data_IF_921989676487
#
_entry.id   IF_921989676487
#
_cell.length_a   1.000
_cell.length_b   1.000
_cell.length_c   1.000
_cell.angle_alpha   90.00
_cell.angle_beta   90.00
_cell.angle_gamma   90.00
#
_symmetry.space_group_name_H-M   'P 1'
#
loop_
_entity.id
_entity.type
_entity.pdbx_description
1 polymer ?
#
# COMPACT_ATOMS: atom_id res chain seq x y z
N UNK A 1 1.94 -32.19 -5.57
CA UNK A 1 0.89 -32.15 -7.26
C UNK A 1 2.35 -31.96 -7.90
N UNK A 2 2.84 -32.66 -8.43
CA UNK A 2 4.28 -32.79 -9.41
C UNK A 2 3.55 -32.41 -10.62
N UNK A 3 3.51 -31.46 -11.50
CA UNK A 3 3.26 -31.04 -12.38
C UNK A 3 4.89 -31.16 -12.85
N UNK A 4 4.61 -31.78 -14.49
CA UNK A 4 6.72 -32.08 -15.15
C UNK A 4 6.81 -31.11 -15.82
N UNK A 5 7.67 -30.60 -15.53
CA UNK A 5 8.20 -29.32 -16.62
C UNK A 5 7.83 -28.99 -18.27
N UNK A 6 8.03 -30.53 -18.54
CA UNK A 6 7.27 -30.70 -20.24
C UNK A 6 5.98 -30.29 -20.48
N UNK A 7 5.19 -31.02 -19.52
CA UNK A 7 3.68 -30.30 -19.76
C UNK A 7 3.41 -28.91 -19.72
N UNK A 8 3.95 -28.12 -18.84
CA UNK A 8 3.72 -26.40 -18.68
C UNK A 8 4.02 -26.09 -20.17
N UNK A 9 5.07 -26.13 -20.11
CA UNK A 9 5.18 -25.66 -21.66
C UNK A 9 4.84 -26.11 -23.27
N UNK A 10 3.75 -26.84 -22.82
CA UNK A 10 2.57 -27.21 -23.79
C UNK A 10 1.72 -26.55 -23.62
N UNK A 11 1.30 -25.74 -22.76
CA UNK A 11 -0.02 -24.91 -22.42
C UNK A 11 0.85 -23.14 -22.61
N UNK A 12 1.94 -23.13 -22.23
CA UNK A 12 2.46 -21.89 -22.40
C UNK A 12 3.78 -21.33 -23.43
N UNK A 13 3.60 -20.66 -24.21
CA UNK A 13 4.64 -20.36 -25.54
C UNK A 13 5.97 -20.18 -24.51
N UNK A 14 6.11 -19.49 -23.36
CA UNK A 14 6.92 -19.33 -23.03
C UNK A 14 7.41 -19.00 -21.47
N UNK A 15 8.09 -18.79 -20.71
CA UNK A 15 7.67 -18.97 -19.18
C UNK A 15 6.95 -17.48 -18.95
N UNK A 16 7.52 -16.61 -19.63
CA UNK A 16 6.63 -15.03 -19.19
C UNK A 16 4.78 -15.03 -19.34
N UNK A 17 4.65 -16.37 -20.52
CA UNK A 17 3.43 -16.57 -20.72
C UNK A 17 2.82 -17.59 -19.39
N UNK A 18 3.36 -18.41 -18.75
CA UNK A 18 3.09 -18.89 -17.72
C UNK A 18 2.94 -18.24 -16.65
N UNK A 19 3.95 -17.26 -16.13
CA UNK A 19 4.14 -15.88 -15.26
C UNK A 19 2.80 -14.99 -14.87
N UNK A 20 2.34 -14.55 -16.20
CA UNK A 20 1.43 -13.96 -16.66
C UNK A 20 -0.44 -14.75 -16.38
N UNK A 21 -0.21 -15.73 -16.37
CA UNK A 21 -0.94 -16.62 -16.04
C UNK A 21 -1.09 -16.75 -14.74
N UNK A 22 -0.42 -17.43 -14.12
CA UNK A 22 -0.26 -17.17 -12.61
C UNK A 22 -0.40 -15.60 -11.87
N UNK A 23 -0.14 -14.61 -12.73
CA UNK A 23 -0.25 -13.77 -12.04
C UNK A 23 -1.83 -13.48 -11.68
N UNK A 24 -2.62 -13.53 -13.85
CA UNK A 24 -3.68 -13.22 -13.59
C UNK A 24 -4.76 -13.79 -12.91
N UNK A 25 -4.69 -15.04 -12.37
CA UNK A 25 -5.49 -16.08 -11.41
C UNK A 25 -5.36 -15.89 -10.18
N UNK A 26 -3.77 -15.20 -9.52
CA UNK A 26 -4.07 -15.20 -8.53
C UNK A 26 -3.79 -13.48 -7.73
N UNK A 27 -3.68 -12.57 -8.68
CA UNK A 27 -3.63 -11.33 -8.46
C UNK A 27 -5.14 -10.58 -8.88
N UNK A 28 -6.27 -10.48 -8.34
CA UNK A 28 -7.11 -10.15 -9.03
C UNK A 28 -7.46 -8.81 -8.11
N UNK A 29 -7.61 -7.83 -9.50
CA UNK A 29 -7.74 -6.34 -9.25
C UNK A 29 -9.16 -5.91 -9.43
N UNK A 30 -9.93 -5.37 -8.21
CA UNK A 30 -11.56 -5.06 -8.72
C UNK A 30 -11.08 -2.93 -8.71
N UNK A 31 -12.36 -3.43 -10.11
CA UNK A 31 -11.93 -1.77 -10.39
C UNK A 31 -12.60 -0.78 -9.43
N UNK A 32 -13.55 -1.67 -8.82
CA UNK A 32 -14.29 -1.19 -7.65
C UNK A 32 -13.69 -0.45 -6.61
N UNK A 33 -12.55 -0.72 -6.41
CA UNK A 33 -11.88 -0.22 -5.48
C UNK A 33 -11.25 1.20 -5.95
N UNK A 34 -10.89 1.63 -7.50
CA UNK A 34 -10.36 3.08 -7.77
C UNK A 34 -12.15 3.96 -7.91
N UNK A 35 -13.11 3.20 -8.55
CA UNK A 35 -14.63 4.06 -8.31
C UNK A 35 -15.12 4.56 -6.73
N UNK A 36 -15.00 3.66 -6.28
CA UNK A 36 -15.27 3.98 -4.27
C UNK A 36 -14.55 5.49 -4.22
N UNK A 37 -12.91 5.12 -4.59
CA UNK A 37 -11.85 6.15 -4.25
C UNK A 37 -12.10 7.68 -5.17
N UNK A 38 -12.94 7.58 -5.93
CA UNK A 38 -13.19 8.35 -7.01
C UNK A 38 -14.52 9.36 -6.71
N UNK A 39 -15.60 8.76 -6.37
CA UNK A 39 -16.59 9.12 -5.87
C UNK A 39 -16.75 9.93 -4.62
N UNK A 40 -16.32 11.43 -4.97
CA UNK A 40 -16.36 12.32 -4.20
C UNK A 40 -18.23 13.06 -3.17
N UNK A 41 -19.00 12.36 -3.78
CA UNK A 41 -19.94 12.38 -2.88
C UNK A 41 -20.14 11.44 -1.89
N UNK A 42 -19.52 10.59 -1.75
CA UNK A 42 -19.01 9.96 -0.22
C UNK A 42 -17.53 10.72 0.98
N UNK A 43 -18.36 10.41 2.24
CA UNK A 43 -17.00 10.92 2.90
C UNK A 43 -15.41 10.42 2.75
N UNK A 44 -14.48 11.21 2.43
CA UNK A 44 -13.41 9.95 2.42
C UNK A 44 -13.70 9.33 3.88
N UNK A 45 -13.74 9.29 4.86
CA UNK A 45 -13.69 8.06 5.47
C UNK A 45 -14.33 6.87 5.45
N UNK A 46 -15.28 7.36 5.30
CA UNK A 46 -16.31 6.15 4.14
C UNK A 46 -15.79 5.17 3.14
N UNK A 47 -15.44 5.98 2.15
CA UNK A 47 -14.43 5.90 1.28
C UNK A 47 -13.19 4.88 1.33
N UNK A 48 -12.57 5.59 2.42
CA UNK A 48 -11.51 4.46 2.67
C UNK A 48 -11.46 3.04 3.30
N UNK A 49 -12.32 3.10 4.18
CA UNK A 49 -13.21 2.05 4.77
C UNK A 49 -13.23 1.12 4.22
N UNK A 50 -14.26 1.42 3.30
CA UNK A 50 -14.84 0.90 2.07
C UNK A 50 -13.94 -0.09 1.47
N UNK A 51 -12.94 1.21 0.56
CA UNK A 51 -12.31 0.46 -0.13
C UNK A 51 -10.79 -0.81 0.48
N UNK A 52 -10.41 -0.28 1.88
CA UNK A 52 -9.52 -1.30 2.60
C UNK A 52 -10.46 -2.37 3.12
N UNK A 53 -11.77 -2.09 3.82
CA UNK A 53 -12.32 -3.45 3.55
C UNK A 53 -12.44 -4.40 2.94
N UNK A 54 -12.63 -4.42 1.39
CA UNK A 54 -13.07 -4.72 0.20
C UNK A 54 -11.88 -5.43 -0.26
N UNK A 55 -10.63 -4.17 -0.37
CA UNK A 55 -9.08 -4.87 -0.24
C UNK A 55 -8.67 -6.22 0.80
N UNK A 56 -8.91 -5.85 1.88
CA UNK A 56 -8.28 -6.87 2.52
C UNK A 56 -8.77 -8.37 2.36
N UNK A 57 -10.17 -8.18 2.16
CA UNK A 57 -10.71 -9.59 1.75
C UNK A 57 -10.07 -10.38 0.52
N UNK A 58 -9.59 -9.50 -0.36
CA UNK A 58 -8.86 -9.92 -1.22
C UNK A 58 -7.43 -10.46 -0.85
N UNK A 59 -6.71 -9.39 -0.25
CA UNK A 59 -5.46 -9.42 -0.42
C UNK A 59 -4.71 -10.37 0.72
N UNK A 60 -5.77 -10.48 1.73
CA UNK A 60 -5.34 -11.56 3.29
C UNK A 60 -5.91 -12.90 2.82
N UNK A 61 -6.07 -13.34 2.00
CA UNK A 61 -6.38 -14.88 1.08
C UNK A 61 -4.72 -15.72 1.54
N UNK A 62 -5.02 -17.12 1.80
CA UNK A 62 -3.73 -17.63 2.35
C UNK A 62 -3.37 -18.27 1.32
N UNK A 63 -4.28 -18.39 -0.25
CA UNK A 63 -3.12 -18.28 -1.39
C UNK A 63 -2.50 -17.19 -2.13
N UNK A 64 -3.08 -15.66 -1.79
CA UNK A 64 -2.54 -14.41 -2.15
C UNK A 64 -1.30 -14.58 -1.46
N UNK A 65 -1.07 -14.01 0.15
CA UNK A 65 -0.13 -14.09 1.00
C UNK A 65 0.79 -14.75 0.78
N UNK A 66 0.73 -16.02 0.41
CA UNK A 66 2.04 -17.33 0.37
C UNK A 66 2.40 -16.94 -0.91
N UNK A 67 1.76 -17.02 -2.54
CA UNK A 67 1.88 -16.64 -3.57
C UNK A 67 2.90 -15.38 -3.72
N UNK A 68 2.49 -14.32 -3.38
CA UNK A 68 3.01 -13.04 -3.02
C UNK A 68 4.55 -12.78 -2.42
N UNK A 69 4.22 -13.85 -1.41
CA UNK A 69 5.84 -13.83 -0.53
C UNK A 69 6.56 -14.68 -1.00
N UNK A 70 6.33 -15.98 -1.55
CA UNK A 70 7.15 -16.23 -2.61
C UNK A 70 7.83 -16.12 -3.92
N UNK A 71 6.86 -15.32 -4.96
CA UNK A 71 7.46 -14.17 -5.66
C UNK A 71 7.77 -13.14 -5.27
N UNK A 72 8.26 -12.50 -4.08
CA UNK A 72 8.87 -11.57 -3.75
C UNK A 72 10.36 -12.13 -3.73
N UNK A 73 10.70 -13.83 -3.08
CA UNK A 73 11.98 -14.16 -2.92
C UNK A 73 12.48 -14.74 -4.15
N UNK A 74 11.50 -15.00 -5.07
CA UNK A 74 12.56 -15.50 -6.27
C UNK A 74 12.44 -14.48 -7.15
N UNK A 75 12.59 -13.84 -6.82
CA UNK A 75 13.06 -12.03 -8.31
C UNK A 75 12.44 -12.00 -9.37
N UNK A 76 11.38 -12.68 -9.87
CA UNK A 76 10.77 -12.71 -11.16
C UNK A 76 9.93 -11.96 -11.31
N UNK A 77 9.86 -10.72 -10.57
CA UNK A 77 9.34 -9.19 -10.77
C UNK A 77 7.54 -9.01 -10.96
N UNK A 78 7.05 -10.57 -10.47
CA UNK A 78 5.69 -10.23 -10.45
C UNK A 78 4.89 -9.66 -9.26
N UNK A 79 5.80 -9.73 -8.30
CA UNK A 79 5.15 -8.39 -7.09
C UNK A 79 5.26 -7.25 -7.80
N UNK A 80 6.50 -6.68 -8.48
CA UNK A 80 6.90 -5.42 -8.72
C UNK A 80 5.77 -5.07 -9.47
N UNK A 81 5.07 -5.53 -10.35
CA UNK A 81 4.04 -5.19 -11.43
C UNK A 81 3.20 -4.56 -10.33
N UNK A 82 2.49 -5.38 -9.60
CA UNK A 82 1.30 -5.37 -8.88
C UNK A 82 1.47 -4.32 -8.15
N UNK A 83 2.83 -4.26 -7.32
CA UNK A 83 3.40 -2.93 -6.19
C UNK A 83 3.00 -1.62 -6.96
N UNK A 84 3.57 -1.91 -8.64
CA UNK A 84 3.41 -0.77 -9.30
C UNK A 84 2.43 -0.13 -9.20
N UNK A 85 1.29 -0.91 -9.93
CA UNK A 85 -0.24 -0.96 -10.10
C UNK A 85 -1.01 0.05 -9.03
N UNK A 86 -0.62 -0.63 -7.53
CA UNK A 86 -1.11 -0.54 -6.07
C UNK A 86 -0.55 1.01 -6.17
N UNK A 87 0.57 1.59 -6.46
CA UNK A 87 1.27 2.68 -5.86
C UNK A 87 0.41 3.58 -6.80
N UNK A 88 0.59 3.45 -8.46
CA UNK A 88 -0.20 4.69 -9.03
C UNK A 88 -1.46 4.25 -9.19
N UNK A 89 -2.55 3.90 -8.90
CA UNK A 89 -4.01 3.43 -9.22
C UNK A 89 -4.52 3.49 -7.34
N UNK A 90 -4.02 3.39 -6.48
CA UNK A 90 -4.36 3.52 -4.97
C UNK A 90 -3.73 4.60 -4.44
N UNK A 91 -2.23 4.58 -4.30
CA UNK A 91 -1.30 5.50 -3.44
C UNK A 91 -2.05 6.45 -3.59
N UNK A 92 -1.48 7.03 -5.19
CA UNK A 92 -1.33 8.45 -5.48
C UNK A 92 -2.49 9.03 -5.39
N UNK A 93 -3.96 8.20 -5.62
CA UNK A 93 -5.10 8.83 -5.82
C UNK A 93 -5.71 9.01 -4.28
N UNK A 94 -5.04 8.36 -3.00
CA UNK A 94 -5.33 8.23 -1.73
C UNK A 94 -4.81 9.73 -1.29
N UNK A 95 -3.67 9.91 -1.60
CA UNK A 95 -2.82 10.87 -1.02
C UNK A 95 -3.42 12.42 -1.46
N UNK A 96 -3.70 12.39 -2.83
CA UNK A 96 -4.39 13.23 -3.66
C UNK A 96 -6.42 13.79 -3.06
N UNK A 97 -6.57 12.87 -3.25
CA UNK A 97 -7.97 12.62 -2.01
C UNK A 97 -8.00 13.39 -0.12
N UNK A 98 -7.14 12.83 0.17
CA UNK A 98 -6.63 13.50 1.20
C UNK A 98 -6.35 15.07 1.41
N UNK A 99 -5.07 15.40 0.21
CA UNK A 99 -5.15 16.73 0.02
C UNK A 99 -5.96 17.74 -0.22
N UNK A 100 -6.89 17.00 -1.19
CA UNK A 100 -8.40 17.74 -1.49
C UNK A 100 -9.32 18.10 -0.21
N UNK A 101 -9.46 16.77 0.17
CA UNK A 101 -10.27 16.67 1.59
C UNK A 101 -9.58 18.09 2.38
N UNK A 102 -8.26 17.90 2.78
CA UNK A 102 -8.27 18.97 3.68
C UNK A 102 -7.40 20.07 3.80
N UNK A 103 -7.63 20.32 2.24
CA UNK A 103 -6.92 21.34 1.59
C UNK A 103 -5.63 21.77 2.01
N UNK A 104 -4.94 20.53 1.25
CA UNK A 104 -3.40 20.56 1.32
C UNK A 104 -2.97 20.82 0.63
N UNK A 105 -1.43 21.99 0.58
CA UNK A 105 -0.42 22.22 -0.76
C UNK A 105 0.13 20.70 -1.14
N UNK A 106 0.17 21.20 -2.81
CA UNK A 106 0.86 19.82 -3.42
C UNK A 106 2.41 20.21 -3.18
N UNK A 107 3.07 19.02 -3.07
CA UNK A 107 4.19 18.85 -3.21
C UNK A 107 5.15 19.60 -3.82
N UNK A 108 6.02 19.99 -3.86
CA UNK A 108 7.13 20.55 -4.91
C UNK A 108 8.19 19.96 -5.31
N UNK A 109 8.21 19.48 -5.06
CA UNK A 109 9.79 18.27 -4.97
C UNK A 109 9.39 17.01 -5.16
N UNK A 110 10.26 16.19 -5.89
CA UNK A 110 10.44 14.75 -5.64
C UNK A 110 10.12 13.79 -4.72
N UNK A 111 11.16 14.83 -3.60
CA UNK A 111 11.51 13.85 -2.38
C UNK A 111 9.95 13.99 -1.45
N UNK A 112 9.39 14.75 -1.07
CA UNK A 112 8.18 15.32 -0.64
C UNK A 112 7.10 14.56 -0.97
N UNK A 113 7.20 13.92 -2.06
CA UNK A 113 6.02 13.30 -3.00
C UNK A 113 6.05 11.77 -2.17
N UNK A 114 7.58 11.71 -2.47
CA UNK A 114 7.91 9.84 -1.94
C UNK A 114 7.50 9.92 -0.34
N UNK A 115 7.61 11.30 0.41
CA UNK A 115 8.06 11.27 1.90
C UNK A 115 6.35 10.88 1.91
N UNK A 116 5.25 11.81 0.80
CA UNK A 116 3.95 11.82 1.78
C UNK A 116 3.40 10.09 1.11
N UNK A 117 4.16 9.06 -0.07
CA UNK A 117 3.29 7.82 -0.09
C UNK A 117 4.32 7.12 0.76
N UNK A 118 4.99 6.95 1.72
CA UNK A 118 5.56 6.50 2.67
C UNK A 118 4.45 6.13 3.64
N UNK A 119 3.76 7.34 3.72
CA UNK A 119 2.40 7.22 4.91
C UNK A 119 1.41 5.82 4.19
N UNK A 120 0.92 6.29 2.99
CA UNK A 120 -0.03 4.93 2.73
C UNK A 120 0.20 4.00 2.59
N UNK A 121 2.03 3.82 2.46
CA UNK A 121 2.81 2.86 2.59
C UNK A 121 2.19 1.84 4.01
N UNK A 122 2.96 2.69 5.06
CA UNK A 122 2.40 2.25 6.44
C UNK A 122 1.29 1.94 6.50
N UNK A 123 -0.06 2.40 6.36
CA UNK A 123 -1.43 1.98 6.22
C UNK A 123 -1.43 1.02 5.86
N UNK A 124 -0.64 0.76 4.37
CA UNK A 124 -1.09 -0.56 3.27
C UNK A 124 -0.39 -1.42 4.29
N UNK A 125 0.56 -1.40 4.51
CA UNK A 125 1.49 -2.69 5.05
C UNK A 125 1.22 -3.41 6.51
N UNK A 126 0.71 -2.09 7.58
CA UNK A 126 0.32 -2.60 8.63
C UNK A 126 -1.18 -3.40 8.80
N UNK A 127 -2.13 -3.01 7.26
CA UNK A 127 -3.36 -4.42 7.37
C UNK A 127 -2.61 -5.55 6.29
N UNK A 128 -1.50 -5.50 5.34
CA UNK A 128 -0.81 -6.53 4.81
C UNK A 128 -0.37 -7.45 6.19
N UNK A 129 0.56 -6.83 7.13
CA UNK A 129 0.92 -7.60 8.02
C UNK A 129 0.32 -8.75 8.69
N UNK A 130 -1.53 -8.59 8.86
CA UNK A 130 -2.17 -9.40 9.43
C UNK A 130 -2.10 -11.02 8.61
N UNK A 131 -1.75 -10.82 6.86
CA UNK A 131 -1.71 -11.90 6.27
C UNK A 131 -0.60 -13.13 6.42
N UNK A 132 0.41 -11.93 6.84
CA UNK A 132 1.75 -12.47 6.66
C UNK A 132 2.05 -13.39 8.28
N UNK A 133 1.17 -12.59 9.41
CA UNK A 133 1.06 -12.86 10.53
C UNK A 133 0.29 -14.51 10.58
N UNK A 134 -1.10 -14.39 10.00
CA UNK A 134 -1.83 -15.60 9.99
C UNK A 134 -1.20 -16.67 9.35
N UNK A 135 -0.98 -16.16 7.61
CA UNK A 135 -0.67 -17.54 6.67
C UNK A 135 1.21 -18.02 7.18
N UNK A 136 1.99 -17.52 7.06
CA UNK A 136 3.53 -17.52 7.62
C UNK A 136 3.84 -17.80 8.89
N UNK A 137 3.48 -17.28 9.73
CA UNK A 137 4.06 -17.57 10.80
C UNK A 137 2.69 -17.95 12.06
N UNK A 138 2.03 -18.44 11.57
CA UNK A 138 0.66 -18.88 12.30
C UNK A 138 0.54 -18.14 13.77
N UNK A 139 0.54 -16.90 13.73
CA UNK A 139 -0.15 -16.47 14.49
C UNK A 139 -1.39 -15.45 15.07
N UNK A 140 -1.95 -15.36 16.02
CA UNK A 140 -3.10 -15.03 15.95
C UNK A 140 -3.48 -13.59 15.86
N UNK A 141 -4.59 -13.21 14.95
CA UNK A 141 -4.80 -11.90 14.21
C UNK A 141 -6.21 -11.54 15.07
N UNK A 142 -6.84 -10.51 14.77
CA UNK A 142 -7.90 -9.94 14.88
C UNK A 142 -8.50 -10.72 14.36
N UNK A 143 -10.06 -11.15 15.20
CA UNK A 143 -11.37 -12.13 14.89
C UNK A 143 -12.50 -11.16 14.07
N UNK A 144 -12.53 -9.81 13.95
CA UNK A 144 -13.24 -9.04 13.22
C UNK A 144 -11.90 -8.29 12.42
N UNK A 145 -11.90 -8.69 11.29
CA UNK A 145 -10.94 -7.85 10.27
C UNK A 145 -11.50 -6.70 10.49
N UNK A 146 -12.96 -6.29 9.73
CA UNK A 146 -13.54 -4.89 9.50
C UNK A 146 -13.20 -4.03 10.19
N UNK A 147 -13.81 -3.92 11.28
CA UNK A 147 -13.59 -3.44 12.28
C UNK A 147 -12.12 -3.09 13.18
N UNK A 148 -10.79 -3.90 12.74
CA UNK A 148 -9.44 -3.28 12.66
C UNK A 148 -8.63 -2.31 11.39
N UNK A 149 -9.62 -3.12 10.08
CA UNK A 149 -9.09 -2.10 9.27
C UNK A 149 -9.54 -0.60 9.38
N UNK A 150 -11.17 -0.76 9.62
CA UNK A 150 -11.48 0.98 10.08
C UNK A 150 -10.67 1.41 10.98
N UNK A 151 -10.09 0.98 12.42
CA UNK A 151 -9.70 1.48 13.54
C UNK A 151 -8.30 2.12 12.78
N UNK A 152 -7.72 1.27 11.66
CA UNK A 152 -6.52 1.91 11.13
C UNK A 152 -6.57 2.89 10.19
N UNK A 153 -7.69 3.23 9.49
CA UNK A 153 -8.11 4.17 8.37
C UNK A 153 -8.20 5.41 9.28
N UNK A 154 -8.47 5.58 10.17
CA UNK A 154 -8.97 6.58 11.02
C UNK A 154 -7.89 6.52 11.99
N UNK A 155 -6.79 6.50 12.27
CA UNK A 155 -5.43 6.45 12.91
C UNK A 155 -5.13 6.83 11.38
N UNK A 156 -4.65 6.82 10.59
CA UNK A 156 -4.21 7.08 9.79
C UNK A 156 -4.83 8.28 9.19
N UNK A 157 -6.12 8.69 8.72
CA UNK A 157 -6.58 9.82 8.60
C UNK A 157 -6.88 11.02 9.49
N UNK A 158 -6.34 10.40 10.88
CA UNK A 158 -6.11 11.79 11.94
C UNK A 158 -5.14 12.15 12.14
N UNK A 159 -3.87 10.89 11.66
CA UNK A 159 -2.22 11.28 11.96
C UNK A 159 -1.64 12.13 10.60
N UNK A 160 -2.64 11.35 9.31
CA UNK A 160 -1.80 12.12 7.78
C UNK A 160 -1.75 13.26 7.84
N UNK A 161 -3.27 14.03 8.05
CA UNK A 161 -3.18 15.88 7.25
C UNK A 161 -2.46 16.44 8.28
N UNK A 162 -2.25 16.08 9.97
CA UNK A 162 -1.45 16.64 10.61
C UNK A 162 0.16 16.59 10.08
N UNK A 163 0.46 15.26 9.40
CA UNK A 163 2.23 15.56 9.41
C UNK A 163 2.11 15.94 7.62
N UNK A 164 1.38 16.13 7.01
CA UNK A 164 1.35 16.34 5.21
C UNK A 164 1.66 18.12 5.65
N UNK A 165 0.97 18.75 6.62
CA UNK A 165 1.09 20.01 7.59
C UNK A 165 2.24 20.80 7.43
N UNK A 166 3.08 19.87 8.23
CA UNK A 166 4.31 20.03 8.84
C UNK A 166 4.88 19.65 7.74
N UNK A 167 5.21 18.84 6.87
CA UNK A 167 6.09 18.83 5.63
C UNK A 167 6.21 19.90 5.02
N UNK A 168 4.84 20.56 4.82
CA UNK A 168 4.93 21.32 3.56
C UNK A 168 4.88 22.83 4.17
N UNK A 169 5.34 23.10 5.38
CA UNK A 169 6.11 24.22 6.50
C UNK A 169 7.51 24.36 5.86
N UNK A 170 7.44 25.03 6.21
CA UNK A 170 9.49 25.50 5.84
C UNK A 170 9.75 25.20 6.70
N UNK A 171 11.21 24.19 6.79
CA UNK A 171 11.75 23.71 8.00
C UNK A 171 12.22 25.20 8.70
N UNK A 172 11.36 25.74 10.50
CA UNK A 172 12.29 26.63 10.82
C UNK A 172 14.19 25.67 10.75
N UNK A 173 14.71 26.16 9.98
CA UNK A 173 16.02 25.94 9.95
C UNK A 173 16.32 25.48 11.25
N UNK A 174 17.51 24.14 11.14
CA UNK A 174 18.28 23.23 12.35
C UNK A 174 19.47 24.77 12.75
N UNK A 175 18.72 25.36 13.98
CA UNK A 175 19.69 26.50 14.60
C UNK A 175 20.89 25.52 14.56
N UNK A 176 21.96 26.00 13.94
CA UNK A 176 23.30 25.03 14.30
C UNK A 176 23.85 25.70 15.09
N UNK A 177 24.92 25.26 16.38
CA UNK A 177 25.30 25.35 17.38
C UNK A 177 26.28 26.56 17.00
N UNK A 178 25.57 27.82 17.63
CA UNK A 178 26.23 28.96 17.76
C UNK A 178 28.09 28.50 18.35
N UNK A 179 28.69 28.49 17.55
CA UNK A 179 29.87 28.39 18.14
C UNK A 179 30.33 30.03 18.88
N UNK A 180 29.94 30.05 19.63
CA UNK A 180 30.23 31.39 20.59
C UNK A 180 31.21 30.84 21.53
N UNK A 181 33.02 31.10 21.20
CA UNK A 181 33.44 31.69 21.55
C UNK A 181 34.07 30.76 22.57
N UNK A 182 35.44 30.45 22.67
CA UNK A 182 36.91 30.64 23.32
C UNK A 182 38.03 31.17 23.16
N UNK A 183 38.65 32.63 23.32
CA UNK A 183 38.98 33.27 23.69
C UNK A 183 39.68 32.99 25.16
N UNK A 184 40.76 32.61 25.53
CA UNK A 184 41.55 32.54 26.66
C UNK A 184 42.31 31.99 26.42
#
# INVERSE_FOLDING_TARGET
MGVTQPLLYRYFPNKEALIDRVYSEVYRWDPAWERLLADRSIPLQERLCSLYKAYSHVILQREWIRTFIFAGLTREGINKRYLEKLRERIFRPVMDEIRNTYSLPTPTTPAAKEAELELIWSLHASIFYLGVRKWVYGLPVPKDLDAHVERQVDAFLNGTPATLKRLSSPSSATKEPSTRGRRS
#
